data_IF_279720011003
#
_entry.id   IF_279720011003
#
_cell.length_a   1.000
_cell.length_b   1.000
_cell.length_c   1.000
_cell.angle_alpha   90.00
_cell.angle_beta   90.00
_cell.angle_gamma   90.00
#
_symmetry.space_group_name_H-M   'P 1'
#
loop_
_entity.id
_entity.type
_entity.pdbx_description
1 polymer ?
#
# COMPACT_ATOMS: atom_id res chain seq x y z
N UNK A 1 -16.74 37.03 -32.30
CA UNK A 1 -15.89 35.68 -32.52
C UNK A 1 -14.81 36.03 -30.91
N UNK A 2 -14.92 35.22 -30.64
CA UNK A 2 -13.84 34.86 -29.41
C UNK A 2 -13.81 34.08 -27.87
N UNK A 3 -15.05 33.57 -27.43
CA UNK A 3 -15.27 33.13 -26.53
C UNK A 3 -15.36 31.66 -26.13
N UNK A 4 -15.44 30.92 -27.87
CA UNK A 4 -15.56 29.28 -28.37
C UNK A 4 -14.10 28.62 -28.02
N UNK A 5 -12.96 29.77 -27.87
CA UNK A 5 -11.47 29.08 -28.35
C UNK A 5 -10.56 28.68 -27.11
N UNK A 6 -10.66 29.36 -26.05
CA UNK A 6 -10.00 29.05 -25.05
C UNK A 6 -10.93 27.81 -24.11
N UNK A 7 -12.11 27.54 -24.09
CA UNK A 7 -12.87 26.39 -23.53
C UNK A 7 -12.55 25.05 -24.39
N UNK A 8 -12.39 25.00 -25.89
CA UNK A 8 -11.99 24.20 -27.03
C UNK A 8 -10.44 23.50 -26.60
N UNK A 9 -9.50 24.71 -25.80
CA UNK A 9 -7.95 24.08 -25.38
C UNK A 9 -8.09 24.15 -24.26
N UNK A 10 -8.56 24.25 -23.16
CA UNK A 10 -8.47 23.41 -21.93
C UNK A 10 -9.19 22.14 -22.50
N UNK A 11 -9.99 21.98 -22.97
CA UNK A 11 -10.63 20.55 -23.35
C UNK A 11 -9.55 19.67 -24.52
N UNK A 12 -9.01 20.06 -25.25
CA UNK A 12 -7.89 19.64 -25.71
C UNK A 12 -6.49 19.03 -24.90
N UNK A 13 -6.37 20.46 -24.26
CA UNK A 13 -5.31 20.16 -23.25
C UNK A 13 -5.17 18.73 -21.93
N UNK A 14 -6.64 18.92 -21.75
CA UNK A 14 -7.04 17.98 -20.90
C UNK A 14 -6.92 16.82 -21.22
N UNK A 15 -7.26 16.55 -22.24
CA UNK A 15 -7.25 15.14 -23.85
C UNK A 15 -6.49 14.73 -23.80
N UNK A 16 -4.97 15.93 -23.63
CA UNK A 16 -3.62 15.85 -24.42
C UNK A 16 -3.07 14.68 -22.93
N UNK A 17 -2.92 15.68 -21.77
CA UNK A 17 -2.56 15.62 -20.34
C UNK A 17 -3.20 14.02 -19.60
N UNK A 18 -4.09 13.32 -19.96
CA UNK A 18 -4.49 11.95 -19.98
C UNK A 18 -4.01 11.08 -21.15
N UNK A 19 -4.34 11.69 -22.47
CA UNK A 19 -3.57 10.78 -23.29
C UNK A 19 -1.82 10.51 -23.16
N UNK A 20 -1.11 11.59 -22.66
CA UNK A 20 0.49 11.51 -22.37
C UNK A 20 0.28 10.96 -21.15
N UNK A 21 -0.42 10.51 -20.00
CA UNK A 21 -0.26 10.08 -18.78
C UNK A 21 -0.50 8.31 -18.97
N UNK A 22 -1.30 8.02 -20.03
CA UNK A 22 -1.41 6.89 -20.43
C UNK A 22 -0.45 6.02 -21.49
N UNK A 23 0.24 6.83 -22.13
CA UNK A 23 1.54 6.46 -22.80
C UNK A 23 2.81 6.73 -22.47
N UNK A 24 3.27 7.48 -21.39
CA UNK A 24 4.27 7.30 -20.20
C UNK A 24 4.76 6.72 -19.82
N UNK A 25 4.18 5.61 -19.36
CA UNK A 25 4.56 4.68 -18.10
C UNK A 25 4.29 5.11 -16.75
N UNK A 26 4.03 6.61 -16.88
CA UNK A 26 3.93 7.39 -15.36
C UNK A 26 2.87 6.45 -14.71
N UNK A 27 1.89 6.34 -14.98
CA UNK A 27 0.77 5.43 -14.40
C UNK A 27 1.86 4.31 -13.55
N UNK A 28 2.83 3.30 -13.84
CA UNK A 28 3.68 2.00 -13.20
C UNK A 28 4.42 3.08 -12.37
N UNK A 29 5.24 3.63 -12.81
CA UNK A 29 6.82 4.38 -12.16
C UNK A 29 5.95 5.31 -11.05
N UNK A 30 4.83 6.02 -10.66
CA UNK A 30 4.12 6.66 -9.94
C UNK A 30 3.93 5.56 -8.66
N UNK A 31 3.13 4.61 -9.28
CA UNK A 31 2.58 3.35 -8.23
C UNK A 31 3.89 2.75 -7.73
N UNK A 32 4.87 2.35 -8.13
CA UNK A 32 6.05 2.11 -8.16
C UNK A 32 7.00 2.60 -7.08
N UNK A 33 6.54 4.01 -7.50
CA UNK A 33 7.77 4.80 -6.58
C UNK A 33 6.52 5.11 -5.31
N UNK A 34 5.46 5.18 -5.36
CA UNK A 34 4.57 5.70 -4.15
C UNK A 34 4.62 3.99 -3.71
N UNK A 35 4.85 3.08 -3.85
CA UNK A 35 5.27 2.11 -3.43
C UNK A 35 7.06 1.81 -2.66
N UNK A 36 7.47 2.23 -3.54
CA UNK A 36 9.32 2.65 -3.26
C UNK A 36 9.19 3.84 -2.03
N UNK A 37 8.58 4.65 -2.06
CA UNK A 37 8.75 6.12 -1.19
C UNK A 37 7.75 5.31 0.64
N UNK A 38 7.00 4.71 0.33
CA UNK A 38 6.35 4.04 1.25
C UNK A 38 8.12 3.20 1.75
N UNK A 39 8.75 3.58 2.62
CA UNK A 39 9.63 2.03 3.27
C UNK A 39 8.59 0.74 3.71
N UNK A 40 9.15 0.06 2.49
CA UNK A 40 8.49 -1.05 2.96
C UNK A 40 9.15 -2.24 4.30
N UNK A 41 8.29 -1.97 4.96
CA UNK A 41 8.69 -3.00 6.41
C UNK A 41 8.72 -3.94 5.96
N UNK A 42 10.04 -4.60 6.75
CA UNK A 42 11.15 -5.54 6.55
C UNK A 42 10.37 -6.48 7.48
N UNK A 43 10.32 -7.91 6.33
CA UNK A 43 9.19 -9.38 7.93
C UNK A 43 9.71 -9.01 8.89
N UNK A 44 11.48 -9.32 9.34
CA UNK A 44 11.73 -9.25 10.75
C UNK A 44 11.11 -8.04 11.40
N UNK A 45 10.79 -6.80 10.99
CA UNK A 45 10.27 -5.41 11.62
C UNK A 45 8.74 -5.85 11.80
N UNK A 46 8.16 -6.62 10.77
CA UNK A 46 6.50 -6.83 10.77
C UNK A 46 6.36 -7.60 11.87
N UNK A 47 7.08 -8.20 12.29
CA UNK A 47 6.92 -9.82 13.19
C UNK A 47 7.51 -9.15 14.52
N UNK A 48 8.28 -8.27 14.80
CA UNK A 48 8.25 -7.59 15.87
C UNK A 48 7.33 -6.36 16.15
N UNK A 49 6.92 -5.77 15.26
CA UNK A 49 5.68 -4.88 15.52
C UNK A 49 4.44 -6.18 15.87
N UNK A 50 4.08 -7.16 15.38
CA UNK A 50 2.92 -7.88 15.93
C UNK A 50 3.55 -8.41 17.21
N UNK A 51 4.51 -8.59 17.65
CA UNK A 51 5.30 -9.48 18.64
C UNK A 51 5.30 -11.05 18.74
N UNK A 52 4.98 -11.25 17.61
CA UNK A 52 5.51 -12.79 17.23
C UNK A 52 6.45 -13.68 16.75
N UNK A 53 6.38 -14.96 16.66
CA UNK A 53 8.05 -15.62 15.84
C UNK A 53 7.83 -15.95 14.62
N UNK A 54 8.97 -16.46 13.78
CA UNK A 54 9.02 -17.22 12.43
C UNK A 54 8.13 -18.33 12.71
N UNK A 55 7.97 -18.75 13.48
CA UNK A 55 7.00 -20.17 13.73
C UNK A 55 5.48 -20.06 14.12
N UNK A 56 5.17 -18.70 13.85
CA UNK A 56 3.64 -18.33 14.37
C UNK A 56 2.92 -18.60 13.47
N UNK A 57 1.63 -19.56 13.26
CA UNK A 57 0.77 -19.78 12.39
C UNK A 57 -0.21 -18.46 12.25
N UNK A 58 -0.81 -18.70 10.70
CA UNK A 58 -1.31 -17.54 10.55
C UNK A 58 -2.75 -17.08 11.34
N UNK A 59 -2.67 -18.10 12.10
CA UNK A 59 -4.18 -17.93 12.91
C UNK A 59 -3.41 -17.01 13.70
N UNK A 60 -2.68 -17.52 14.71
CA UNK A 60 -1.84 -16.84 15.70
C UNK A 60 -1.49 -15.30 15.40
N UNK A 61 -1.38 -14.65 14.23
CA UNK A 61 -0.60 -13.80 13.49
C UNK A 61 -1.91 -12.73 13.30
N UNK A 62 -3.16 -13.32 12.52
CA UNK A 62 -4.15 -12.93 13.07
C UNK A 62 -5.01 -11.89 14.31
N UNK A 63 -4.83 -12.66 14.94
CA UNK A 63 -5.26 -13.15 16.55
C UNK A 63 -4.92 -11.94 17.39
N UNK A 64 -3.27 -11.76 17.01
CA UNK A 64 -1.98 -10.69 17.09
C UNK A 64 -2.20 -9.49 16.07
N UNK A 65 -3.03 -9.04 15.49
CA UNK A 65 -3.21 -8.44 14.54
C UNK A 65 -4.33 -7.69 15.05
N UNK A 66 -5.32 -8.39 15.16
CA UNK A 66 -6.52 -8.11 15.19
C UNK A 66 -7.00 -7.29 17.17
N UNK A 67 -6.23 -7.38 17.99
CA UNK A 67 -6.12 -7.05 19.49
C UNK A 67 -5.16 -6.16 19.29
N UNK A 68 -3.86 -5.45 18.68
CA UNK A 68 -3.31 -4.52 18.47
C UNK A 68 -4.14 -3.33 17.57
N UNK A 69 -4.55 -3.58 16.41
CA UNK A 69 -5.43 -2.94 15.93
C UNK A 69 -6.43 -2.42 16.37
N UNK A 70 -7.06 -3.14 17.42
CA UNK A 70 -8.44 -2.44 17.78
C UNK A 70 -7.87 -1.68 19.26
N UNK A 71 -6.97 -2.18 19.84
CA UNK A 71 -6.30 -1.61 21.12
C UNK A 71 -5.66 -0.06 20.53
N UNK A 72 -5.15 -0.21 19.77
CA UNK A 72 -4.63 1.39 19.11
C UNK A 72 -5.45 2.03 18.39
N UNK A 73 -6.80 1.55 17.47
CA UNK A 73 -7.95 2.27 17.40
C UNK A 73 -8.68 3.46 18.51
N UNK A 74 -8.08 2.55 19.40
CA UNK A 74 -9.46 2.98 20.66
C UNK A 74 -8.09 3.99 21.66
N UNK A 75 -6.83 3.56 21.88
CA UNK A 75 -5.68 4.13 22.60
C UNK A 75 -4.72 4.34 22.10
N UNK A 76 -4.77 4.56 20.93
CA UNK A 76 -3.27 4.44 20.35
C UNK A 76 -3.49 6.09 19.13
N UNK A 77 -2.39 5.95 18.22
CA UNK A 77 -2.56 6.72 17.00
C UNK A 77 -2.82 6.00 15.81
N UNK A 78 -3.42 6.79 14.80
CA UNK A 78 -3.23 6.17 13.32
C UNK A 78 -1.98 5.96 13.07
N UNK A 79 -1.03 5.99 13.39
CA UNK A 79 0.47 6.00 13.00
C UNK A 79 1.03 4.87 13.67
N UNK A 80 0.54 4.60 14.97
CA UNK A 80 0.75 3.01 15.32
C UNK A 80 -0.25 1.96 14.89
N UNK A 81 -1.71 2.09 14.70
CA UNK A 81 -2.23 1.61 14.31
C UNK A 81 -1.92 1.45 12.34
N UNK A 82 -1.59 2.40 11.85
CA UNK A 82 -1.02 2.10 10.26
C UNK A 82 0.28 1.33 10.70
N UNK A 83 1.11 0.90 11.31
CA UNK A 83 2.33 0.33 11.15
C UNK A 83 2.06 -1.16 11.46
N UNK A 84 0.79 -1.05 12.79
CA UNK A 84 0.25 -2.81 13.13
C UNK A 84 -0.38 -3.33 11.27
N UNK A 85 -0.86 -2.29 10.96
CA UNK A 85 -1.78 -2.64 9.39
C UNK A 85 -0.35 -3.13 8.61
N UNK A 86 0.75 -2.16 8.01
CA UNK A 86 1.41 -2.21 6.96
C UNK A 86 2.08 -3.34 7.47
N UNK A 87 2.57 -4.02 8.95
CA UNK A 87 2.87 -5.17 9.23
C UNK A 87 2.69 -6.54 8.98
N UNK A 88 0.62 -6.68 8.82
CA UNK A 88 0.54 -7.51 8.74
C UNK A 88 0.42 -7.66 6.81
N UNK A 89 -0.09 -6.99 6.24
CA UNK A 89 0.21 -6.25 4.52
C UNK A 89 1.78 -7.20 4.32
N UNK A 90 2.90 -6.77 4.68
CA UNK A 90 4.01 -7.86 4.73
C UNK A 90 4.03 -9.24 5.15
N UNK A 91 3.32 -9.73 6.09
CA UNK A 91 3.72 -10.64 6.47
C UNK A 91 2.58 -11.85 5.49
N UNK A 92 1.64 -11.03 4.92
CA UNK A 92 0.47 -11.86 3.96
C UNK A 92 1.56 -11.97 2.62
N UNK A 93 1.90 -10.49 2.16
CA UNK A 93 2.89 -11.01 1.09
C UNK A 93 3.74 -12.34 1.16
N UNK A 94 4.68 -12.59 2.38
CA UNK A 94 5.67 -13.71 2.60
C UNK A 94 4.69 -15.12 2.52
N UNK A 95 3.27 -15.09 2.97
CA UNK A 95 2.60 -16.66 3.25
C UNK A 95 2.06 -16.46 2.17
N UNK A 96 1.65 -15.51 1.04
CA UNK A 96 1.59 -16.03 -0.22
C UNK A 96 1.91 -16.20 -1.09
N UNK A 97 3.27 -16.02 -1.39
CA UNK A 97 4.88 -16.33 -1.86
C UNK A 97 5.25 -17.68 -1.27
N UNK A 98 5.15 -18.24 0.19
CA UNK A 98 5.25 -19.63 0.57
C UNK A 98 4.18 -20.59 -0.09
N UNK A 99 2.52 -20.14 -0.35
CA UNK A 99 2.15 -20.84 -0.88
C UNK A 99 2.36 -21.18 -2.41
N UNK A 100 2.48 -19.97 -3.20
CA UNK A 100 2.83 -20.44 -4.54
C UNK A 100 4.25 -21.25 -4.81
N UNK A 101 5.20 -20.81 -4.13
CA UNK A 101 6.23 -21.43 -4.29
C UNK A 101 6.55 -22.71 -3.93
N UNK A 102 5.42 -23.73 -3.16
CA UNK A 102 4.86 -24.68 -2.74
C UNK A 102 4.28 -25.94 -3.93
N UNK A 103 4.18 -25.00 -5.59
CA UNK A 103 3.46 -25.95 -6.58
C UNK A 103 5.02 -26.31 -7.13
#
# INVERSE_FOLDING_TARGET
MGSGIMVRAFAQAYRQALANASKSGVAHETVQNIRRGSKMISEPEARQILGITEHSTWEEILQKYDKLFENNAKNGSFYLQSKVHRAKECLEEVYQKKAEGNV
#
